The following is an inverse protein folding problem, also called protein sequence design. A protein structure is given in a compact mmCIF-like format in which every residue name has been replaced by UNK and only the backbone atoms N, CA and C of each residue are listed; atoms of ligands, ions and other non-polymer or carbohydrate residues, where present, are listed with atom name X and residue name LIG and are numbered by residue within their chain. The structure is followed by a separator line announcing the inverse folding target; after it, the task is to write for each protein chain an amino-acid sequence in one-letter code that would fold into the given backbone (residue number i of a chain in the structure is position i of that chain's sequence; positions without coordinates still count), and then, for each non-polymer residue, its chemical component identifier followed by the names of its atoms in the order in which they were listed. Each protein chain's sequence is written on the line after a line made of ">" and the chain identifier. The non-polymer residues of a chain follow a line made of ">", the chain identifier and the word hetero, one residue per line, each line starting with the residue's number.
data_IF_426174084169
#
_entry.id   IF_426174084169
#
_cell.length_a   1.000
_cell.length_b   1.000
_cell.length_c   1.000
_cell.angle_alpha   90.00
_cell.angle_beta   90.00
_cell.angle_gamma   90.00
#
_symmetry.space_group_name_H-M   'P 1'
#
loop_
_entity.id
_entity.type
_entity.pdbx_description
1 polymer ?
#
# COMPACT_ATOMS: atom_id res chain seq x y z
N UNK A 1 -28.66 -3.29 10.59
CA UNK A 1 -28.51 -4.42 10.20
C UNK A 1 -28.16 -5.08 11.39
N UNK A 2 -29.05 -6.13 12.35
CA UNK A 2 -28.03 -6.71 13.87
C UNK A 2 -27.43 -7.44 13.58
N UNK A 3 -25.96 -7.33 14.41
CA UNK A 3 -24.81 -7.84 14.11
C UNK A 3 -25.20 -9.77 14.71
N UNK A 4 -26.01 -9.72 14.99
CA UNK A 4 -26.63 -11.34 15.70
C UNK A 4 -27.42 -11.73 14.58
N UNK A 5 -27.34 -11.88 13.79
CA UNK A 5 -28.36 -12.88 12.63
C UNK A 5 -29.45 -13.30 13.58
N UNK A 6 -30.43 -14.54 13.33
CA UNK A 6 -31.43 -15.01 14.12
C UNK A 6 -31.19 -15.84 15.25
N UNK A 7 -30.24 -15.73 15.76
CA UNK A 7 -29.44 -16.48 17.23
C UNK A 7 -29.02 -16.06 18.21
N UNK A 8 -30.31 -15.42 18.84
CA UNK A 8 -30.20 -15.10 20.35
C UNK A 8 -30.55 -16.25 21.08
N UNK A 9 -28.89 -16.26 21.65
CA UNK A 9 -29.15 -17.27 23.15
C UNK A 9 -29.80 -17.43 24.17
N UNK A 10 -30.39 -15.68 24.53
CA UNK A 10 -30.86 -15.19 25.54
C UNK A 10 -30.25 -14.08 26.24
N UNK A 11 -28.73 -14.43 26.37
CA UNK A 11 -28.20 -14.92 27.43
C UNK A 11 -26.78 -13.59 26.31
N UNK A 12 -26.71 -12.19 26.98
CA UNK A 12 -25.96 -11.27 26.43
C UNK A 12 -24.57 -11.83 26.23
N UNK A 13 -23.96 -12.43 27.80
CA UNK A 13 -23.02 -12.45 27.69
C UNK A 13 -22.15 -13.45 26.29
N UNK A 14 -23.26 -14.96 26.47
CA UNK A 14 -23.12 -15.95 25.45
C UNK A 14 -22.91 -15.26 24.16
N UNK A 15 -24.30 -14.50 23.65
CA UNK A 15 -24.29 -13.52 22.54
C UNK A 15 -22.88 -12.99 21.93
N UNK A 16 -22.17 -11.99 23.08
CA UNK A 16 -21.21 -11.36 22.66
C UNK A 16 -19.65 -12.27 22.41
N UNK A 17 -19.76 -13.24 22.93
CA UNK A 17 -18.43 -14.62 22.31
C UNK A 17 -18.68 -15.19 21.49
N UNK A 18 -20.50 -15.54 20.92
CA UNK A 18 -20.45 -15.54 19.35
C UNK A 18 -20.62 -14.99 18.81
N UNK A 19 -20.86 -13.44 18.67
CA UNK A 19 -20.51 -12.19 17.68
C UNK A 19 -19.11 -12.65 17.28
N UNK A 20 -18.45 -11.94 18.30
CA UNK A 20 -16.74 -12.07 18.16
C UNK A 20 -16.11 -13.13 17.29
N UNK A 21 -16.55 -14.62 17.60
CA UNK A 21 -16.18 -15.98 17.12
C UNK A 21 -16.66 -15.61 15.60
N UNK A 22 -18.24 -15.55 15.88
CA UNK A 22 -18.48 -15.43 13.99
C UNK A 22 -17.52 -14.49 13.26
N UNK A 23 -17.48 -13.30 13.66
CA UNK A 23 -16.80 -12.35 12.91
C UNK A 23 -15.28 -12.64 12.40
N UNK A 24 -14.59 -13.08 13.89
CA UNK A 24 -13.54 -13.84 13.30
C UNK A 24 -13.03 -14.72 12.22
N UNK A 25 -14.33 -16.23 12.40
CA UNK A 25 -14.30 -17.20 11.58
C UNK A 25 -14.36 -15.92 9.77
N UNK A 26 -15.77 -15.08 9.91
CA UNK A 26 -15.49 -14.96 8.65
C UNK A 26 -14.52 -14.23 8.47
N UNK A 27 -14.30 -13.18 9.26
CA UNK A 27 -12.87 -12.32 8.52
C UNK A 27 -11.82 -13.07 8.07
N UNK A 28 -11.42 -14.12 8.74
CA UNK A 28 -10.43 -15.22 8.59
C UNK A 28 -10.95 -15.89 7.01
N UNK A 29 -11.59 -15.96 6.93
CA UNK A 29 -12.40 -17.09 5.82
C UNK A 29 -12.44 -16.21 4.46
N UNK A 30 -12.78 -14.89 4.74
CA UNK A 30 -13.05 -14.13 3.34
C UNK A 30 -11.44 -13.12 3.12
N UNK A 31 -10.91 -12.01 4.43
CA UNK A 31 -9.94 -11.85 4.03
C UNK A 31 -8.64 -12.22 4.32
N UNK A 32 -8.79 -12.67 5.46
CA UNK A 32 -7.81 -13.30 6.12
C UNK A 32 -7.05 -14.35 5.25
N UNK A 33 -7.75 -14.92 4.52
CA UNK A 33 -6.80 -16.01 3.47
C UNK A 33 -6.36 -15.30 2.39
N UNK A 34 -7.23 -14.17 1.68
CA UNK A 34 -6.52 -13.24 0.89
C UNK A 34 -5.34 -12.50 1.14
N UNK A 35 -4.74 -11.97 2.37
CA UNK A 35 -4.32 -11.57 2.97
C UNK A 35 -3.08 -12.53 2.72
N UNK A 36 -2.97 -13.57 3.31
CA UNK A 36 -2.97 -14.63 3.01
C UNK A 36 -1.31 -15.04 2.07
N UNK A 37 -1.87 -15.23 1.07
CA UNK A 37 -1.99 -14.90 -0.45
C UNK A 37 -0.98 -13.95 -1.11
N UNK A 38 -1.57 -13.01 -0.23
CA UNK A 38 -0.59 -11.65 -1.21
C UNK A 38 0.42 -11.93 -0.21
N UNK A 39 0.50 -11.86 0.88
CA UNK A 39 1.57 -12.07 1.88
C UNK A 39 2.91 -13.13 0.97
N UNK A 40 2.64 -13.93 0.59
CA UNK A 40 2.93 -15.64 -0.23
C UNK A 40 3.45 -14.87 -1.29
N UNK A 41 3.16 -13.88 -2.08
CA UNK A 41 3.74 -13.41 -2.96
C UNK A 41 4.46 -11.81 -3.18
N UNK A 42 3.96 -11.39 -1.83
CA UNK A 42 5.26 -10.51 -1.38
C UNK A 42 6.42 -11.14 -1.00
N UNK A 43 6.61 -12.05 -0.29
CA UNK A 43 7.77 -12.83 0.45
C UNK A 43 8.34 -13.56 -1.20
N UNK A 44 7.67 -14.04 -1.91
CA UNK A 44 8.40 -14.24 -3.37
C UNK A 44 8.78 -13.37 -3.99
N UNK A 45 8.42 -12.12 -3.96
CA UNK A 45 8.78 -11.32 -4.84
C UNK A 45 10.15 -10.40 -4.01
N UNK A 46 10.16 -10.53 -2.27
CA UNK A 46 11.33 -10.15 -1.87
C UNK A 46 12.07 -11.35 -2.07
N UNK A 47 12.20 -12.56 -1.87
CA UNK A 47 13.07 -13.51 -2.15
C UNK A 47 13.77 -13.73 -3.67
N UNK A 48 13.15 -13.46 -4.66
CA UNK A 48 13.71 -13.70 -5.82
C UNK A 48 14.24 -12.06 -6.30
N UNK A 49 14.43 -11.43 -5.44
CA UNK A 49 14.62 -9.92 -5.45
C UNK A 49 14.07 -8.92 -7.00
N UNK A 50 12.72 -8.97 -7.05
CA UNK A 50 12.48 -8.93 -8.55
C UNK A 50 11.90 -7.57 -7.64
N UNK A 51 11.25 -7.04 -6.23
CA UNK A 51 11.38 -5.73 -6.13
C UNK A 51 12.60 -5.29 -6.19
N UNK A 52 13.57 -5.13 -6.03
CA UNK A 52 14.89 -4.56 -5.72
C UNK A 52 15.17 -3.96 -7.56
N UNK A 53 15.61 -5.11 -8.44
CA UNK A 53 15.18 -4.79 -9.80
C UNK A 53 14.71 -3.58 -10.80
N UNK A 54 13.03 -3.90 -9.85
CA UNK A 54 12.16 -2.79 -10.38
C UNK A 54 12.89 -1.64 -10.28
N UNK A 55 13.31 -1.23 -8.85
CA UNK A 55 13.74 0.06 -8.23
C UNK A 55 14.86 -0.07 -8.29
N UNK A 56 15.99 -0.48 -9.21
CA UNK A 56 17.22 -0.32 -9.66
C UNK A 56 16.84 0.33 -10.92
N UNK A 57 15.63 -0.24 -11.82
CA UNK A 57 15.25 0.32 -13.35
C UNK A 57 14.82 1.55 -12.96
N UNK A 58 14.14 1.99 -11.97
CA UNK A 58 13.72 3.06 -11.64
C UNK A 58 14.19 4.14 -11.33
N UNK A 59 15.55 3.48 -10.38
CA UNK A 59 16.29 4.85 -10.46
C UNK A 59 18.10 5.45 -11.62
N UNK A 60 17.24 4.51 -12.91
CA UNK A 60 18.25 4.51 -13.81
C UNK A 60 17.49 6.40 -14.72
N UNK A 61 16.18 6.20 -14.68
CA UNK A 61 15.58 7.20 -14.97
C UNK A 61 15.58 8.46 -14.35
N UNK A 62 16.14 8.29 -13.18
CA UNK A 62 16.48 9.71 -12.54
C UNK A 62 17.61 10.10 -12.87
N UNK A 63 18.49 9.14 -13.16
CA UNK A 63 20.13 9.80 -13.45
C UNK A 63 20.13 11.26 -14.40
N UNK A 64 19.72 11.52 -15.23
CA UNK A 64 19.90 12.42 -16.38
C UNK A 64 19.35 14.15 -15.86
N UNK A 65 18.96 13.89 -14.41
CA UNK A 65 17.84 15.04 -14.34
C UNK A 65 19.06 15.76 -12.82
N UNK A 66 19.30 17.10 -13.21
CA UNK A 66 19.98 17.58 -12.77
C UNK A 66 19.56 18.23 -11.27
N UNK A 67 17.91 18.86 -11.32
CA UNK A 67 17.41 19.41 -10.53
C UNK A 67 16.85 18.56 -9.05
N UNK A 68 17.45 19.21 -7.72
CA UNK A 68 17.08 17.74 -6.52
C UNK A 68 15.65 17.79 -6.59
N UNK A 69 15.06 18.88 -6.96
CA UNK A 69 13.68 19.47 -6.10
C UNK A 69 12.74 18.45 -6.86
N UNK A 70 13.26 18.45 -8.96
CA UNK A 70 12.09 17.74 -9.66
C UNK A 70 12.52 15.88 -9.42
N UNK A 71 14.05 15.92 -8.81
CA UNK A 71 14.11 14.29 -8.36
C UNK A 71 13.23 13.98 -7.47
N UNK A 72 13.28 14.57 -6.58
CA UNK A 72 12.21 14.42 -5.33
C UNK A 72 10.97 14.25 -5.59
N UNK A 73 10.17 14.87 -6.57
CA UNK A 73 9.03 14.87 -7.19
C UNK A 73 8.73 13.61 -7.81
N UNK A 74 9.62 13.21 -8.73
CA UNK A 74 10.19 12.01 -9.28
C UNK A 74 9.73 10.51 -8.97
N UNK A 75 11.06 10.94 -8.03
CA UNK A 75 11.43 9.67 -7.04
C UNK A 75 9.77 9.39 -6.29
N UNK A 76 9.03 10.18 -5.56
CA UNK A 76 8.09 9.72 -4.77
C UNK A 76 6.53 9.46 -5.90
N UNK A 77 6.84 9.82 -7.18
CA UNK A 77 5.68 9.62 -8.45
C UNK A 77 5.99 8.10 -9.14
N UNK A 78 7.19 7.42 -8.97
CA UNK A 78 7.90 6.25 -9.04
C UNK A 78 7.17 5.00 -8.42
N UNK A 79 7.57 5.70 -6.91
CA UNK A 79 7.31 4.79 -5.77
C UNK A 79 5.60 5.04 -5.65
N UNK A 80 4.84 5.55 -5.83
CA UNK A 80 3.83 5.73 -5.78
C UNK A 80 3.37 4.53 -6.99
N UNK A 81 3.72 4.56 -7.93
CA UNK A 81 3.47 3.56 -9.42
C UNK A 81 3.84 2.48 -8.76
N UNK A 82 4.75 2.28 -8.16
CA UNK A 82 6.01 0.52 -7.42
C UNK A 82 5.00 0.03 -6.35
N UNK A 83 4.22 1.02 -5.49
CA UNK A 83 3.32 0.36 -4.60
C UNK A 83 2.05 0.07 -5.22
N UNK A 84 1.75 0.26 -6.65
CA UNK A 84 0.67 -0.80 -7.50
C UNK A 84 1.30 -2.35 -7.15
N UNK A 85 2.29 -2.45 -7.50
CA UNK A 85 2.96 -4.03 -7.87
C UNK A 85 3.69 -4.39 -6.86
N UNK A 86 3.97 -3.46 -5.26
CA UNK A 86 4.79 -3.84 -4.11
C UNK A 86 3.75 -3.76 -2.90
N UNK A 87 3.34 -4.16 -2.65
CA UNK A 87 2.24 -4.24 -2.07
C UNK A 87 2.53 -3.88 -0.38
N UNK A 88 3.79 -4.21 -0.08
CA UNK A 88 4.43 -4.30 1.38
C UNK A 88 5.60 -2.83 1.51
N UNK A 89 4.44 -2.04 2.39
CA UNK A 89 4.85 -0.49 2.65
C UNK A 89 6.34 -0.34 3.33
N UNK A 90 6.69 -1.59 4.09
CA UNK A 90 8.11 -1.39 4.88
C UNK A 90 9.22 -1.92 3.76
N UNK A 91 8.77 -2.99 3.26
CA UNK A 91 9.78 -3.39 1.98
C UNK A 91 9.90 -2.36 0.89
N UNK A 92 9.17 -1.68 0.70
CA UNK A 92 9.20 -0.50 -0.52
C UNK A 92 10.13 0.92 0.19
N UNK A 93 9.37 1.12 1.18
CA UNK A 93 10.43 1.76 2.37
C UNK A 93 11.74 2.03 2.30
N UNK A 94 12.03 0.97 2.93
CA UNK A 94 13.56 -0.04 2.93
C UNK A 94 14.10 0.25 1.90
N UNK A 95 13.91 -0.45 0.75
CA UNK A 95 14.19 -0.07 -1.23
C UNK A 95 14.58 1.11 -1.24
N UNK A 96 13.98 2.08 -1.05
CA UNK A 96 13.81 3.32 -0.96
C UNK A 96 14.85 4.23 -0.65
N UNK A 97 14.78 3.55 0.89
CA UNK A 97 15.90 4.14 1.51
C UNK A 97 17.34 3.58 1.42
N UNK A 98 17.60 2.76 0.68
CA UNK A 98 18.66 2.16 0.34
C UNK A 98 19.36 2.66 -0.59
N UNK A 99 18.13 3.10 -1.67
CA UNK A 99 18.19 3.07 -3.05
C UNK A 99 18.26 4.59 -3.57
N UNK A 100 17.28 5.26 -3.12
CA UNK A 100 16.65 6.67 -3.64
C UNK A 100 17.55 7.72 -2.44
N UNK A 101 17.39 7.45 -1.05
CA UNK A 101 17.68 8.16 -0.62
C UNK A 101 19.25 8.64 -0.13
N UNK A 102 20.45 7.66 -0.82
CA UNK A 102 21.89 8.31 -0.86
C UNK A 102 22.10 9.26 -2.52
N UNK A 103 21.08 8.65 -3.59
CA UNK A 103 20.94 9.40 -4.91
C UNK A 103 20.62 11.05 -4.43
N UNK A 104 19.44 11.25 -3.49
CA UNK A 104 18.50 12.70 -3.49
C UNK A 104 20.01 13.21 -2.36
N UNK A 105 20.48 12.66 -1.66
CA UNK A 105 21.28 13.22 -0.72
C UNK A 105 22.60 13.92 -1.53
N UNK A 106 22.64 13.12 -2.04
CA UNK A 106 24.28 13.57 -3.34
C UNK A 106 23.90 14.67 -4.20
N UNK A 107 22.52 15.23 -4.40
CA UNK A 107 22.21 15.43 -5.04
C UNK A 107 21.82 16.84 -4.25
N UNK A 108 22.36 17.04 -2.95
CA UNK A 108 21.80 18.25 -2.45
C UNK A 108 20.19 18.43 -1.39
N UNK A 109 19.71 17.41 -1.86
CA UNK A 109 18.46 17.12 -0.72
C UNK A 109 18.88 17.28 0.26
N UNK A 110 18.12 17.96 1.46
CA UNK A 110 17.97 17.95 2.76
C UNK A 110 17.76 16.62 3.37
N UNK A 111 18.58 15.80 4.02
CA UNK A 111 18.15 14.29 4.62
C UNK A 111 16.66 14.34 5.15
N UNK A 112 16.06 15.49 5.95
CA UNK A 112 14.42 15.39 6.44
C UNK A 112 13.94 14.84 5.25
N UNK A 113 14.20 15.58 3.95
CA UNK A 113 13.28 16.27 2.49
C UNK A 113 13.42 14.39 1.89
N UNK A 114 14.61 14.14 1.99
CA UNK A 114 14.52 12.54 1.11
C UNK A 114 14.02 12.00 1.86
N UNK A 115 14.40 11.21 3.55
CA UNK A 115 13.52 10.81 4.12
C UNK A 115 12.47 10.46 4.38
N UNK A 116 11.60 12.06 4.31
CA UNK A 116 10.22 12.12 4.40
C UNK A 116 9.58 11.67 2.90
N UNK A 117 10.55 11.79 1.54
CA UNK A 117 9.60 11.43 0.19
C UNK A 117 10.05 10.00 -0.17
N UNK A 118 10.39 9.24 0.67
CA UNK A 118 11.11 7.38 0.59
C UNK A 118 9.44 7.10 1.69
N UNK A 119 9.27 7.98 2.86
CA UNK A 119 8.42 7.50 3.62
C UNK A 119 7.02 7.74 3.52
N UNK A 120 6.69 8.72 2.60
CA UNK A 120 5.24 9.25 1.77
C UNK A 120 4.52 8.56 0.87
N UNK A 121 5.97 7.50 0.53
CA UNK A 121 5.20 6.69 -0.66
C UNK A 121 4.62 5.44 0.00
N UNK A 122 4.85 5.55 1.47
CA UNK A 122 4.11 3.99 1.87
C UNK A 122 2.84 5.10 2.48
N UNK A 123 2.47 5.97 2.34
CA UNK A 123 1.47 6.92 2.93
C UNK A 123 -0.01 6.62 2.12
N UNK A 124 0.30 6.13 1.09
CA UNK A 124 -0.78 6.06 0.45
C UNK A 124 -1.01 4.53 -0.27
N UNK A 125 -2.15 3.77 -0.23
CA UNK A 125 -2.73 2.69 -0.16
C UNK A 125 -3.31 2.37 -1.69
N UNK A 126 -2.57 2.08 -2.48
CA UNK A 126 -2.76 2.08 -3.86
C UNK A 126 -2.56 0.70 -4.61
N UNK A 127 -3.60 0.57 -5.41
CA UNK A 127 -3.70 -0.96 -5.96
C UNK A 127 -4.57 -2.05 -5.23
N UNK A 128 -5.61 -2.86 -6.37
CA UNK A 128 -6.07 -4.12 -6.09
C UNK A 128 -6.08 -5.01 -4.75
N UNK A 129 -4.42 -5.12 -4.49
CA UNK A 129 -3.94 -6.24 -3.62
C UNK A 129 -3.80 -5.61 -2.25
N UNK A 130 -3.87 -4.41 -2.18
CA UNK A 130 -3.57 -3.64 -0.69
C UNK A 130 -4.26 -4.00 0.28
N UNK A 131 -3.65 -4.15 1.14
CA UNK A 131 -5.08 -4.95 2.90
C UNK A 131 -6.25 -4.16 3.18
N UNK A 132 -5.67 -3.07 3.12
CA UNK A 132 -6.30 -1.38 3.60
C UNK A 132 -8.23 -1.67 2.34
N UNK A 133 -7.59 -1.43 0.92
CA UNK A 133 -8.76 -1.31 0.06
C UNK A 133 -9.36 -2.46 -0.04
N UNK A 134 -8.54 -4.02 0.14
CA UNK A 134 -9.68 -5.01 0.16
C UNK A 134 -10.20 -5.04 1.30
N UNK A 135 -10.35 -4.70 2.73
CA UNK A 135 -11.00 -4.62 3.86
C UNK A 135 -12.36 -3.50 3.56
N UNK A 136 -12.12 -2.39 3.06
CA UNK A 136 -12.71 -1.39 2.51
C UNK A 136 -14.03 -2.05 1.41
N UNK A 137 -13.00 -2.78 0.69
CA UNK A 137 -14.33 -3.10 -1.08
C UNK A 137 -14.87 -4.24 -0.12
N UNK A 138 -14.37 -5.09 0.54
CA UNK A 138 -15.05 -6.53 0.76
C UNK A 138 -16.19 -6.12 1.84
N UNK A 139 -15.38 -5.48 3.21
CA UNK A 139 -16.20 -5.48 4.52
C UNK A 139 -17.34 -4.50 4.39
N UNK A 140 -17.09 -3.28 4.17
CA UNK A 140 -17.46 -1.94 4.29
C UNK A 140 -18.32 -2.20 3.15
N UNK A 141 -18.30 -1.83 1.94
CA UNK A 141 -18.79 -1.71 0.25
C UNK A 141 -19.39 -3.04 -0.44
N UNK A 142 -18.76 -3.87 0.28
CA UNK A 142 -19.60 -4.98 -0.62
C UNK A 142 -19.37 -4.88 -1.95
N UNK A 143 -18.18 -4.78 -2.43
CA UNK A 143 -17.92 -4.80 -3.91
C UNK A 143 -16.60 -5.82 -3.70
N UNK A 144 -16.26 -5.87 -5.52
CA UNK A 144 -14.49 -6.26 -5.75
C UNK A 144 -13.69 -5.34 -5.18
N UNK A 145 -12.40 -5.93 -4.82
CA UNK A 145 -11.33 -5.10 -4.32
C UNK A 145 -11.05 -4.40 -5.92
N UNK A 146 -10.95 -5.42 -7.23
CA UNK A 146 -10.80 -4.48 -8.34
C UNK A 146 -12.11 -3.71 -9.01
N UNK A 147 -13.20 -3.66 -8.54
CA UNK A 147 -14.38 -2.52 -8.80
C UNK A 147 -13.83 -1.39 -7.61
N UNK A 148 -13.50 -1.11 -6.57
CA UNK A 148 -13.15 -0.36 -5.39
C UNK A 148 -11.88 0.29 -6.52
N UNK A 149 -10.59 -0.41 -6.66
CA UNK A 149 -9.52 -0.07 -7.42
C UNK A 149 -9.62 0.75 -8.41
N UNK A 150 -10.39 0.14 -10.16
CA UNK A 150 -10.96 0.64 -11.18
C UNK A 150 -11.91 2.25 -11.09
N UNK A 151 -13.14 2.21 -10.09
CA UNK A 151 -13.63 3.08 -9.91
C UNK A 151 -13.46 4.28 -8.89
N UNK A 152 -12.91 4.15 -7.82
CA UNK A 152 -12.54 5.16 -6.34
C UNK A 152 -10.95 5.13 -7.01
N UNK A 153 -9.95 4.17 -6.32
CA UNK A 153 -8.01 4.54 -6.40
C UNK A 153 -7.58 5.03 -8.00
N UNK A 154 -8.08 4.19 -8.90
CA UNK A 154 -7.68 4.58 -10.46
C UNK A 154 -8.18 6.15 -11.02
N UNK A 155 -9.27 6.62 -10.12
CA UNK A 155 -9.45 8.28 -10.46
C UNK A 155 -8.86 8.91 -9.60
N UNK A 156 -9.10 9.05 -8.27
CA UNK A 156 -8.30 9.96 -7.54
C UNK A 156 -7.18 10.17 -7.02
N UNK A 157 -6.37 8.39 -7.18
CA UNK A 157 -4.61 8.09 -7.29
C UNK A 157 -4.12 9.17 -8.03
N UNK A 158 -4.06 9.23 -8.84
CA UNK A 158 -3.26 10.00 -9.89
C UNK A 158 -2.99 11.61 -9.36
N UNK A 159 -4.46 11.79 -9.01
CA UNK A 159 -5.31 13.47 -8.81
C UNK A 159 -4.29 13.71 -7.29
N UNK A 160 -4.11 12.58 -6.27
CA UNK A 160 -3.35 12.82 -4.91
C UNK A 160 -1.69 12.83 -5.13
N UNK A 161 -1.19 11.74 -6.23
CA UNK A 161 -0.10 11.66 -6.62
C UNK A 161 1.18 12.80 -7.22
N UNK A 162 0.37 13.65 -8.11
CA UNK A 162 0.27 14.66 -8.44
C UNK A 162 0.11 15.85 -7.49
N UNK A 163 -0.61 15.85 -6.77
CA UNK A 163 -0.97 17.21 -5.65
C UNK A 163 0.59 16.92 -4.55
N UNK A 164 0.53 15.39 -3.84
CA UNK A 164 1.87 15.39 -3.20
C UNK A 164 3.18 15.89 -4.19
N UNK A 165 3.99 15.28 -5.31
CA UNK A 165 4.46 15.26 -6.10
C UNK A 165 4.41 17.25 -6.24
N UNK A 166 3.57 17.89 -6.57
CA UNK A 166 3.80 19.36 -6.84
C UNK A 166 3.84 20.15 -5.32
N UNK A 167 3.62 19.74 -4.15
CA UNK A 167 4.44 20.20 -2.62
C UNK A 167 5.14 19.54 -2.51
N UNK A 168 5.95 18.67 -3.01
CA UNK A 168 7.71 17.99 -2.63
C UNK A 168 8.40 18.82 -3.54
#
# INVERSE_FOLDING_TARGET
>A
QSVLGDSTTGNVWLDIFDVIRAKFVSTISGTGIRLMMIGGYVMLMNHTKAADVLALGASKLLKPIKNPYIVLALVYMIGAVLKIFITSQIALGLLFMATMFPILTRMGVSKLSAAAACVAIGGMDLGPNDSTGIFAATEILNCTPMDWFTNYELIIGPGIIVCVGIFM
#
